data_IF_266404677748
#
_entry.id   IF_266404677748
#
_cell.length_a   1.000
_cell.length_b   1.000
_cell.length_c   1.000
_cell.angle_alpha   90.00
_cell.angle_beta   90.00
_cell.angle_gamma   90.00
#
_symmetry.space_group_name_H-M   'P 1'
#
loop_
_entity.id
_entity.type
_entity.pdbx_description
1 polymer ?
#
# COMPACT_ATOMS: atom_id res chain seq x y z
N UNK A 1 -91.04 71.53 18.36
CA UNK A 1 -90.99 70.12 18.16
C UNK A 1 -90.08 69.12 19.03
N UNK A 2 -90.99 68.54 20.34
CA UNK A 2 -89.94 67.37 20.83
C UNK A 2 -91.09 65.75 20.59
N UNK A 3 -90.03 65.26 19.99
CA UNK A 3 -90.16 63.36 19.46
C UNK A 3 -90.65 62.96 21.38
N UNK A 4 -91.66 62.22 21.37
CA UNK A 4 -92.00 61.41 22.18
C UNK A 4 -91.10 60.00 22.35
N UNK A 5 -90.89 59.99 23.21
CA UNK A 5 -89.65 58.73 24.30
C UNK A 5 -90.18 57.20 23.69
N UNK A 6 -89.82 56.66 23.02
CA UNK A 6 -90.18 55.20 22.67
C UNK A 6 -90.37 54.04 23.99
N UNK A 7 -90.72 53.39 23.84
CA UNK A 7 -91.42 52.00 24.21
C UNK A 7 -90.24 50.99 24.88
N UNK A 8 -89.16 51.20 24.04
CA UNK A 8 -87.80 50.13 24.08
C UNK A 8 -86.84 50.65 25.59
N UNK A 9 -86.84 51.68 26.27
CA UNK A 9 -85.92 51.83 27.53
C UNK A 9 -86.97 51.21 28.55
N UNK A 10 -88.33 51.04 28.38
CA UNK A 10 -88.57 50.34 30.01
C UNK A 10 -88.17 48.92 29.93
N UNK A 11 -88.38 48.10 29.06
CA UNK A 11 -88.01 46.52 28.76
C UNK A 11 -86.40 46.48 29.27
N UNK A 12 -85.32 47.16 29.06
CA UNK A 12 -84.71 47.10 29.79
C UNK A 12 -84.09 46.52 30.64
N UNK A 13 -84.61 48.00 31.39
CA UNK A 13 -84.34 47.60 33.31
C UNK A 13 -85.06 46.91 33.87
N UNK A 14 -86.37 46.03 33.64
CA UNK A 14 -86.75 45.23 34.41
C UNK A 14 -86.08 43.81 33.79
N UNK A 15 -85.00 43.77 32.59
CA UNK A 15 -84.60 42.61 32.51
C UNK A 15 -83.58 41.99 33.58
N UNK A 16 -82.47 42.87 33.50
CA UNK A 16 -81.54 43.38 34.98
C UNK A 16 -81.66 42.71 35.88
N UNK A 17 -82.80 43.04 36.64
CA UNK A 17 -83.18 42.56 38.07
C UNK A 17 -84.23 41.57 38.12
N UNK A 18 -84.68 41.17 37.11
CA UNK A 18 -84.91 39.71 37.34
C UNK A 18 -83.36 38.36 37.10
N UNK A 19 -82.45 38.60 36.68
CA UNK A 19 -81.29 37.92 36.32
C UNK A 19 -80.86 37.85 37.78
N UNK A 20 -80.58 39.06 38.03
CA UNK A 20 -79.51 39.32 39.63
C UNK A 20 -79.86 38.32 40.80
N UNK A 21 -81.63 38.53 40.40
CA UNK A 21 -82.72 37.79 41.93
C UNK A 21 -82.51 36.22 41.73
N UNK A 22 -82.27 35.62 40.41
CA UNK A 22 -82.23 34.19 40.12
C UNK A 22 -80.61 33.63 40.69
N UNK A 23 -79.91 34.44 40.16
CA UNK A 23 -78.46 34.19 40.46
C UNK A 23 -78.16 33.94 42.06
N UNK A 24 -78.38 34.83 42.88
CA UNK A 24 -78.46 34.16 44.24
C UNK A 24 -78.98 32.86 44.92
N UNK A 25 -80.23 32.84 44.21
CA UNK A 25 -80.73 31.37 45.05
C UNK A 25 -79.83 30.23 44.71
N UNK A 26 -78.89 30.36 43.75
CA UNK A 26 -78.32 29.19 43.52
C UNK A 26 -76.84 28.89 43.48
N UNK A 27 -76.25 29.81 44.28
CA UNK A 27 -75.00 29.56 44.72
C UNK A 27 -74.38 28.66 45.86
N UNK A 28 -75.35 28.30 46.61
CA UNK A 28 -75.41 26.88 47.43
C UNK A 28 -75.11 25.80 46.54
N UNK A 29 -75.80 25.58 45.20
CA UNK A 29 -75.65 24.32 44.54
C UNK A 29 -75.07 24.65 43.77
N UNK A 30 -74.60 25.77 43.34
CA UNK A 30 -73.17 25.30 42.64
C UNK A 30 -71.89 24.82 43.07
N UNK A 31 -71.80 25.34 44.28
CA UNK A 31 -70.93 25.25 45.21
C UNK A 31 -70.53 23.68 45.56
N UNK A 32 -71.55 23.35 45.74
CA UNK A 32 -72.25 21.21 46.38
C UNK A 32 -71.87 20.37 44.76
N UNK A 33 -71.74 21.27 44.16
CA UNK A 33 -71.90 20.36 42.36
C UNK A 33 -70.18 20.67 42.01
N UNK A 34 -69.78 22.18 42.26
CA UNK A 34 -68.14 22.17 41.41
C UNK A 34 -66.87 21.43 42.25
N UNK A 35 -67.14 21.28 43.70
CA UNK A 35 -65.90 21.25 44.76
C UNK A 35 -65.68 19.97 44.25
N UNK A 36 -66.68 18.65 43.86
CA UNK A 36 -66.39 17.13 43.94
C UNK A 36 -65.63 17.25 42.41
N UNK A 37 -66.35 17.80 41.75
CA UNK A 37 -65.98 17.51 40.15
C UNK A 37 -64.54 18.36 40.04
N UNK A 38 -64.22 19.05 40.44
CA UNK A 38 -62.78 19.83 40.72
C UNK A 38 -61.72 18.70 41.65
N UNK A 39 -62.41 17.96 42.94
CA UNK A 39 -61.35 17.13 42.77
C UNK A 39 -61.44 15.68 42.37
N UNK A 40 -62.54 15.27 41.43
CA UNK A 40 -62.62 13.98 40.59
C UNK A 40 -61.18 14.83 39.83
N UNK A 41 -61.78 15.70 39.28
CA UNK A 41 -60.21 15.96 37.81
C UNK A 41 -58.95 16.32 39.02
N UNK A 42 -59.07 16.63 39.96
CA UNK A 42 -57.21 16.20 40.61
C UNK A 42 -56.56 15.10 40.80
N UNK A 43 -57.69 14.53 40.80
CA UNK A 43 -57.12 12.59 41.11
C UNK A 43 -56.95 12.46 39.91
N UNK A 44 -57.90 12.58 39.00
CA UNK A 44 -57.37 12.06 37.67
C UNK A 44 -56.27 12.56 37.02
N UNK A 45 -55.70 13.27 36.75
CA UNK A 45 -54.45 14.27 36.51
C UNK A 45 -53.33 14.18 37.53
N UNK A 46 -53.70 14.35 39.21
CA UNK A 46 -52.39 14.24 39.83
C UNK A 46 -51.95 12.90 39.98
N UNK A 47 -52.85 11.85 40.24
CA UNK A 47 -52.90 10.46 40.34
C UNK A 47 -51.55 9.78 39.25
N UNK A 48 -50.37 9.90 39.31
CA UNK A 48 -49.44 8.63 38.43
C UNK A 48 -49.93 7.87 38.00
N UNK A 49 -50.46 7.81 37.03
CA UNK A 49 -50.99 6.28 36.06
C UNK A 49 -49.88 5.34 36.32
N UNK A 50 -50.03 4.55 37.36
CA UNK A 50 -49.24 3.35 37.64
C UNK A 50 -49.55 2.93 35.79
N UNK A 51 -48.65 2.50 35.08
CA UNK A 51 -48.70 1.64 33.87
C UNK A 51 -48.55 0.31 34.04
N UNK A 52 -49.81 -0.50 33.78
CA UNK A 52 -50.14 -1.94 33.96
C UNK A 52 -48.26 -2.47 33.83
N UNK A 53 -47.72 -3.36 34.88
CA UNK A 53 -46.54 -3.89 34.86
C UNK A 53 -46.18 -4.46 33.98
N UNK A 54 -45.70 -3.99 32.46
CA UNK A 54 -45.49 -4.55 31.45
C UNK A 54 -44.58 -6.00 32.08
N UNK A 55 -45.71 -7.03 32.03
CA UNK A 55 -44.52 -8.59 32.29
C UNK A 55 -43.48 -8.48 30.69
N UNK A 56 -42.41 -8.21 31.36
CA UNK A 56 -41.07 -8.34 30.42
C UNK A 56 -41.37 -9.51 29.76
N UNK A 57 -41.37 -9.69 28.82
CA UNK A 57 -41.51 -10.57 27.46
C UNK A 57 -40.25 -11.02 27.87
N UNK A 58 -39.72 -12.25 28.43
CA UNK A 58 -38.08 -12.63 28.19
C UNK A 58 -37.96 -12.18 26.80
N UNK A 59 -37.28 -11.48 26.66
CA UNK A 59 -36.21 -11.13 25.23
C UNK A 59 -36.02 -12.34 24.73
N UNK A 60 -36.21 -12.83 23.74
CA UNK A 60 -35.56 -14.58 23.28
C UNK A 60 -34.21 -14.08 23.07
N UNK A 61 -33.66 -15.33 23.45
CA UNK A 61 -31.74 -15.11 23.11
C UNK A 61 -31.55 -14.62 22.03
N UNK A 62 -32.85 -14.10 20.75
CA UNK A 62 -32.57 -13.77 19.71
C UNK A 62 -32.67 -12.18 19.78
N UNK A 63 -33.13 -11.70 20.29
CA UNK A 63 -32.96 -9.76 19.93
C UNK A 63 -31.76 -9.40 20.89
N UNK A 64 -31.26 -9.95 21.70
CA UNK A 64 -29.70 -9.51 22.41
C UNK A 64 -29.09 -9.96 21.29
N UNK A 65 -28.93 -10.43 20.42
CA UNK A 65 -28.18 -10.42 18.86
C UNK A 65 -28.09 -9.29 18.30
N UNK A 66 -28.48 -8.18 18.56
CA UNK A 66 -27.69 -6.87 17.80
C UNK A 66 -25.86 -7.36 17.93
N UNK A 67 -26.10 -8.70 17.09
CA UNK A 67 -24.41 -8.61 16.47
C UNK A 67 -23.85 -7.37 15.71
N UNK A 68 -23.45 -6.39 16.60
CA UNK A 68 -22.24 -5.53 15.84
C UNK A 68 -21.65 -6.10 15.37
N UNK A 69 -21.01 -5.77 13.83
CA UNK A 69 -20.73 -6.16 12.72
C UNK A 69 -19.54 -7.02 13.01
N UNK A 70 -19.80 -8.49 12.72
CA UNK A 70 -18.91 -9.47 13.48
C UNK A 70 -17.68 -9.51 12.90
N UNK A 71 -16.78 -9.23 13.78
CA UNK A 71 -15.24 -9.39 13.84
C UNK A 71 -14.60 -10.59 13.61
N UNK A 72 -14.11 -10.82 12.70
CA UNK A 72 -13.82 -12.53 11.70
C UNK A 72 -12.19 -11.95 12.20
N UNK A 73 -11.26 -12.80 12.56
CA UNK A 73 -9.88 -13.26 12.35
C UNK A 73 -9.40 -13.75 11.70
N UNK A 74 -8.69 -13.39 10.69
CA UNK A 74 -8.26 -13.83 9.11
C UNK A 74 -6.50 -14.10 9.27
N UNK A 75 -5.89 -15.31 8.66
CA UNK A 75 -4.84 -15.09 8.62
C UNK A 75 -4.06 -15.18 6.62
N UNK A 76 -3.52 -14.84 6.73
CA UNK A 76 -2.59 -14.74 5.46
C UNK A 76 -1.17 -15.40 5.63
N UNK A 77 -0.41 -16.40 4.89
CA UNK A 77 0.72 -16.96 4.71
C UNK A 77 1.45 -16.90 3.57
N UNK A 78 2.12 -16.05 3.24
CA UNK A 78 3.31 -15.76 2.00
C UNK A 78 4.30 -15.75 2.04
N UNK A 79 4.91 -16.73 1.59
CA UNK A 79 6.40 -16.71 1.11
C UNK A 79 7.45 -16.04 0.03
N UNK A 80 8.43 -14.79 0.63
CA UNK A 80 8.97 -14.45 -0.40
C UNK A 80 10.07 -15.29 -0.87
N UNK A 81 10.31 -15.79 -1.87
CA UNK A 81 11.68 -16.56 -2.05
C UNK A 81 12.20 -15.50 -3.09
N UNK A 82 13.40 -14.89 -2.60
CA UNK A 82 14.46 -13.92 -2.87
C UNK A 82 15.67 -14.77 -3.74
N UNK A 83 16.26 -14.20 -4.40
CA UNK A 83 17.88 -14.40 -4.89
C UNK A 83 18.59 -14.90 -3.63
N UNK A 84 18.63 -13.84 -2.81
CA UNK A 84 19.70 -14.11 -1.27
C UNK A 84 19.21 -15.19 -0.27
N UNK A 85 17.72 -15.05 -0.45
CA UNK A 85 17.22 -15.56 0.99
C UNK A 85 15.55 -16.14 0.95
N UNK A 86 15.09 -16.82 1.70
CA UNK A 86 13.60 -17.18 1.27
C UNK A 86 13.09 -16.54 2.87
N UNK A 87 11.85 -16.12 2.66
CA UNK A 87 11.01 -15.09 3.36
C UNK A 87 9.55 -15.71 4.08
N UNK A 88 9.03 -15.81 5.35
CA UNK A 88 7.74 -16.24 5.62
C UNK A 88 7.12 -14.43 6.23
N UNK A 89 6.10 -14.33 5.52
CA UNK A 89 4.58 -13.29 6.53
C UNK A 89 3.95 -13.96 7.14
N UNK A 90 3.30 -14.17 8.00
CA UNK A 90 2.24 -14.74 8.84
C UNK A 90 1.24 -13.67 9.27
N UNK A 91 0.66 -12.95 8.51
CA UNK A 91 -0.14 -12.02 8.86
C UNK A 91 -1.43 -12.10 9.05
N UNK A 92 -1.46 -11.28 10.60
CA UNK A 92 -3.16 -11.55 11.14
C UNK A 92 -3.56 -9.96 10.93
N UNK A 93 -5.26 -10.81 10.55
CA UNK A 93 -5.66 -9.35 10.24
C UNK A 93 -7.00 -9.66 10.99
N UNK A 94 -8.29 -8.50 11.49
CA UNK A 94 -9.66 -7.93 12.00
C UNK A 94 -10.14 -8.22 10.71
N UNK A 95 -11.14 -8.78 10.60
CA UNK A 95 -11.89 -8.41 9.26
C UNK A 95 -13.35 -7.71 9.98
N UNK A 96 -14.03 -6.77 9.46
CA UNK A 96 -15.10 -5.94 10.05
C UNK A 96 -15.54 -5.56 8.73
N UNK A 97 -16.81 -5.77 8.46
CA UNK A 97 -17.43 -5.59 6.97
C UNK A 97 -17.18 -5.29 6.07
N UNK A 98 -16.40 -6.79 5.51
CA UNK A 98 -15.31 -6.81 4.66
C UNK A 98 -13.83 -5.95 4.40
N UNK A 99 -13.69 -4.92 5.33
CA UNK A 99 -12.86 -4.20 5.53
C UNK A 99 -11.63 -5.01 6.84
N UNK A 100 -10.17 -5.40 5.94
CA UNK A 100 -8.72 -5.91 6.91
C UNK A 100 -8.38 -4.97 7.29
N UNK A 101 -8.14 -5.03 8.86
CA UNK A 101 -6.89 -4.34 9.64
C UNK A 101 -6.33 -5.28 10.29
N UNK A 102 -4.96 -4.49 9.79
CA UNK A 102 -3.44 -5.28 10.34
C UNK A 102 -3.28 -5.77 11.48
N UNK A 103 -3.35 -6.02 12.56
CA UNK A 103 -2.82 -6.50 13.75
C UNK A 103 -1.16 -6.91 14.13
N UNK A 104 -1.11 -8.11 13.20
CA UNK A 104 0.43 -8.23 13.39
C UNK A 104 0.75 -8.93 11.97
N UNK A 105 2.45 -8.70 11.95
CA UNK A 105 2.81 -9.61 10.64
C UNK A 105 3.89 -10.18 11.23
N UNK A 106 4.14 -11.73 11.55
CA UNK A 106 5.11 -12.68 12.54
C UNK A 106 5.91 -13.10 10.80
N UNK A 107 6.88 -12.41 11.10
CA UNK A 107 8.05 -12.54 9.92
C UNK A 107 9.53 -13.37 10.32
N UNK A 108 9.76 -14.35 9.22
CA UNK A 108 11.23 -15.03 9.62
C UNK A 108 11.75 -15.22 8.00
N UNK A 109 13.27 -14.75 8.13
CA UNK A 109 13.99 -14.92 6.93
C UNK A 109 15.37 -15.93 7.33
N UNK A 110 15.56 -16.73 6.23
CA UNK A 110 16.44 -17.83 5.87
C UNK A 110 17.33 -17.49 4.65
N UNK A 111 18.54 -17.87 4.66
CA UNK A 111 19.43 -17.79 3.39
C UNK A 111 20.67 -19.13 3.52
N UNK A 112 20.69 -19.58 2.23
CA UNK A 112 20.87 -18.88 0.82
C UNK A 112 19.16 -19.16 0.74
N UNK A 113 18.72 -18.36 -1.03
CA UNK A 113 18.01 -18.24 -1.17
C UNK A 113 17.66 -19.68 -2.01
N UNK A 114 16.71 -20.16 -2.26
CA UNK A 114 16.03 -21.08 -3.88
C UNK A 114 16.63 -21.41 -4.68
N UNK A 115 17.23 -20.28 -5.13
CA UNK A 115 18.25 -20.82 -6.75
C UNK A 115 19.74 -21.16 -6.14
N UNK A 116 19.74 -21.00 -4.99
CA UNK A 116 21.22 -21.83 -4.11
C UNK A 116 21.18 -22.98 -4.35
N UNK A 117 20.27 -24.34 -4.69
CA UNK A 117 19.73 -24.94 -4.68
C UNK A 117 19.77 -26.00 -5.53
N UNK A 118 19.51 -24.73 -7.01
CA UNK A 118 19.24 -25.53 -8.60
C UNK A 118 19.47 -26.62 -8.85
N UNK A 119 20.39 -27.58 -8.33
CA UNK A 119 20.56 -28.98 -8.67
C UNK A 119 20.40 -29.75 -8.15
N UNK A 120 19.30 -29.63 -7.01
CA UNK A 120 18.62 -30.24 -5.96
C UNK A 120 17.47 -29.52 -5.25
N UNK A 121 16.25 -29.90 -6.21
CA UNK A 121 15.00 -29.16 -6.08
C UNK A 121 14.57 -29.37 -4.84
N UNK A 122 14.49 -31.53 -4.19
CA UNK A 122 13.76 -31.60 -2.77
C UNK A 122 14.76 -30.75 -1.93
N UNK A 123 16.08 -30.51 -1.46
CA UNK A 123 17.09 -29.93 -0.79
C UNK A 123 16.40 -28.51 -0.63
N UNK A 124 16.17 -27.55 -2.35
CA UNK A 124 15.45 -26.66 -2.25
C UNK A 124 13.75 -26.39 -1.40
N UNK A 125 12.64 -27.34 -1.82
CA UNK A 125 12.06 -26.94 -0.79
C UNK A 125 12.07 -27.41 0.60
N UNK A 126 12.77 -28.78 1.07
CA UNK A 126 13.66 -29.08 2.36
C UNK A 126 13.90 -27.60 3.22
N UNK A 127 14.44 -26.39 2.20
CA UNK A 127 15.48 -25.48 3.36
C UNK A 127 14.05 -24.60 3.62
N UNK A 128 13.01 -24.56 3.09
CA UNK A 128 11.74 -23.67 3.89
C UNK A 128 10.75 -23.88 5.41
N UNK A 129 11.31 -25.65 5.48
CA UNK A 129 10.80 -26.32 6.59
C UNK A 129 10.87 -25.30 8.18
N UNK A 130 12.00 -24.41 8.41
CA UNK A 130 11.93 -23.75 9.56
C UNK A 130 10.90 -22.49 9.22
N UNK A 131 10.61 -22.28 7.91
CA UNK A 131 9.69 -20.96 8.00
C UNK A 131 8.07 -21.26 8.05
N UNK A 132 8.04 -22.97 7.52
CA UNK A 132 6.53 -23.71 7.54
C UNK A 132 6.67 -23.78 9.33
N UNK A 133 7.71 -24.04 9.91
CA UNK A 133 7.17 -24.34 11.16
C UNK A 133 6.73 -23.20 11.93
N UNK A 134 7.43 -21.96 11.82
CA UNK A 134 6.98 -20.85 12.23
C UNK A 134 5.45 -20.26 11.91
N UNK A 135 5.15 -20.52 11.18
CA UNK A 135 3.65 -20.45 10.26
C UNK A 135 2.50 -21.45 10.95
N UNK A 136 3.20 -22.87 11.04
CA UNK A 136 2.34 -23.86 12.00
C UNK A 136 2.04 -23.27 13.21
N UNK A 137 2.84 -22.87 14.15
CA UNK A 137 3.17 -22.32 15.45
C UNK A 137 2.31 -20.94 15.70
N UNK A 138 2.60 -20.29 14.41
CA UNK A 138 1.62 -18.87 14.56
C UNK A 138 0.39 -19.17 14.31
N UNK A 139 -0.25 -19.99 13.03
CA UNK A 139 -1.38 -19.68 13.13
C UNK A 139 -2.97 -20.87 13.60
N UNK A 140 -3.66 -20.65 14.45
CA UNK A 140 -4.44 -21.08 15.57
C UNK A 140 -5.05 -22.75 14.79
N UNK A 141 -4.59 -23.32 15.30
CA UNK A 141 -5.14 -25.00 14.39
C UNK A 141 -6.60 -24.92 13.45
N UNK A 142 -7.46 -24.53 14.56
CA UNK A 142 -9.04 -23.60 14.01
C UNK A 142 -8.91 -23.05 12.97
N UNK A 143 -8.48 -22.50 12.42
CA UNK A 143 -7.87 -21.52 11.03
C UNK A 143 -6.99 -21.72 10.05
N UNK A 144 -6.27 -23.05 10.57
CA UNK A 144 -5.34 -23.41 9.28
C UNK A 144 -5.90 -23.63 7.85
N UNK A 145 -7.14 -24.69 8.01
CA UNK A 145 -7.76 -25.01 6.75
C UNK A 145 -8.33 -23.58 5.71
N UNK A 146 -8.63 -22.71 6.83
CA UNK A 146 -9.26 -21.30 6.07
C UNK A 146 -8.10 -20.48 5.62
N UNK A 147 -6.64 -20.74 5.95
CA UNK A 147 -5.66 -19.67 5.93
C UNK A 147 -5.02 -19.86 4.25
N UNK A 148 -4.97 -18.47 3.29
CA UNK A 148 -3.97 -19.46 2.64
C UNK A 148 -2.65 -19.34 2.64
N UNK A 149 -2.09 -19.81 1.70
CA UNK A 149 -0.65 -20.34 1.71
C UNK A 149 -0.42 -19.88 0.29
N UNK A 150 0.83 -19.06 0.20
CA UNK A 150 1.51 -19.04 -1.43
C UNK A 150 2.89 -18.22 -0.88
N UNK A 151 3.79 -19.10 -2.08
CA UNK A 151 4.96 -18.42 -2.35
C UNK A 151 5.31 -18.47 -3.54
N UNK A 152 5.83 -16.59 -3.44
CA UNK A 152 6.26 -16.11 -5.11
C UNK A 152 8.09 -15.82 -5.09
N UNK A 153 8.59 -16.50 -5.80
CA UNK A 153 9.61 -16.22 -6.42
C UNK A 153 9.91 -15.33 -6.98
N UNK A 154 11.03 -14.51 -7.10
CA UNK A 154 11.53 -13.06 -7.77
C UNK A 154 12.76 -13.24 -9.37
N UNK A 155 12.91 -12.65 -9.41
CA UNK A 155 13.77 -12.65 -10.63
C UNK A 155 15.12 -13.55 -10.49
N UNK A 156 15.29 -13.92 -9.44
CA UNK A 156 16.96 -14.90 -8.90
C UNK A 156 16.66 -16.40 -9.12
N UNK A 157 15.15 -16.41 -9.77
CA UNK A 157 14.79 -17.76 -9.48
C UNK A 157 14.57 -18.14 -11.52
N UNK A 158 14.32 -17.64 -12.16
CA UNK A 158 13.78 -16.83 -13.32
C UNK A 158 15.00 -16.80 -13.95
N UNK A 159 15.95 -16.65 -13.75
CA UNK A 159 17.21 -16.53 -14.14
C UNK A 159 18.31 -17.83 -14.26
N UNK A 160 17.79 -19.13 -13.95
CA UNK A 160 18.55 -20.60 -13.59
C UNK A 160 18.00 -21.37 -14.82
N UNK A 161 19.02 -21.76 -15.28
CA UNK A 161 19.05 -22.38 -16.79
C UNK A 161 18.03 -23.94 -16.66
N UNK A 162 17.56 -23.70 -18.38
CA UNK A 162 16.78 -25.07 -18.61
C UNK A 162 15.56 -25.02 -17.83
N UNK A 163 14.74 -26.20 -16.79
CA UNK A 163 13.82 -26.29 -16.29
C UNK A 163 14.21 -26.28 -14.91
N UNK A 164 15.09 -26.27 -14.23
CA UNK A 164 15.43 -25.80 -13.00
C UNK A 164 14.47 -25.43 -11.91
N UNK A 165 13.82 -23.84 -12.32
CA UNK A 165 13.27 -23.13 -11.71
C UNK A 165 11.63 -23.69 -11.78
N UNK A 166 11.16 -24.53 -12.48
CA UNK A 166 9.66 -25.12 -12.57
C UNK A 166 10.31 -26.26 -11.69
N UNK A 167 11.55 -27.13 -11.74
CA UNK A 167 11.49 -28.20 -10.45
C UNK A 167 11.37 -28.03 -9.10
N UNK A 168 12.46 -26.89 -8.85
CA UNK A 168 12.13 -26.04 -7.99
C UNK A 168 10.66 -25.90 -7.34
N UNK A 169 10.25 -25.40 -7.91
CA UNK A 169 9.07 -24.43 -7.69
C UNK A 169 7.71 -25.66 -7.60
N UNK A 170 7.79 -26.56 -8.60
CA UNK A 170 6.89 -28.11 -8.69
C UNK A 170 7.39 -28.89 -6.93
N UNK A 171 8.16 -28.70 -6.53
CA UNK A 171 9.11 -29.69 -5.15
C UNK A 171 8.45 -28.51 -4.03
N UNK A 172 8.67 -27.31 -3.96
CA UNK A 172 7.68 -26.26 -2.89
C UNK A 172 6.59 -26.46 -2.87
N UNK A 173 5.59 -26.39 -3.96
CA UNK A 173 4.38 -26.68 -4.33
C UNK A 173 4.19 -28.02 -3.70
N UNK A 174 4.41 -29.35 -3.92
CA UNK A 174 4.15 -30.56 -3.15
C UNK A 174 4.59 -30.13 -1.37
N UNK A 175 5.47 -29.72 -0.90
CA UNK A 175 5.68 -29.19 -0.18
C UNK A 175 4.18 -28.85 0.95
N UNK A 176 3.91 -27.09 0.16
CA UNK A 176 3.25 -26.45 0.67
C UNK A 176 1.82 -27.36 0.81
N UNK A 177 1.29 -28.00 -0.55
CA UNK A 177 -0.25 -29.24 -0.34
C UNK A 177 -0.37 -30.09 0.61
N UNK A 178 0.90 -30.25 1.46
CA UNK A 178 0.74 -31.14 2.18
C UNK A 178 0.74 -30.77 3.98
N UNK A 179 0.69 -29.10 3.72
CA UNK A 179 0.11 -28.15 5.29
C UNK A 179 -0.88 -28.00 5.03
N UNK A 180 -1.02 -28.26 6.70
CA UNK A 180 -3.24 -27.93 6.74
C UNK A 180 -3.59 -26.94 6.36
N UNK A 181 -2.72 -25.45 5.55
CA UNK A 181 -3.20 -24.68 4.84
C UNK A 181 -3.98 -24.59 3.47
N UNK A 182 -4.63 -23.73 3.21
CA UNK A 182 -5.21 -23.49 1.69
C UNK A 182 -4.14 -23.37 0.50
N UNK A 183 -3.63 -23.97 0.00
CA UNK A 183 -2.65 -23.45 -1.27
C UNK A 183 -3.52 -22.24 -1.99
N UNK A 184 -3.16 -21.11 -2.39
CA UNK A 184 -3.95 -20.23 -3.07
C UNK A 184 -3.88 -20.55 -4.70
N UNK A 185 -4.64 -20.30 -5.41
CA UNK A 185 -4.76 -20.70 -6.61
C UNK A 185 -3.65 -20.08 -7.57
N UNK A 186 -2.59 -20.78 -8.10
CA UNK A 186 -1.21 -20.27 -8.64
C UNK A 186 -0.77 -19.75 -7.89
N UNK A 187 -1.15 -20.20 -6.33
CA UNK A 187 0.26 -20.09 -4.88
C UNK A 187 1.93 -20.21 -4.94
N UNK A 188 1.85 -20.95 -5.89
CA UNK A 188 3.37 -21.10 -6.35
C UNK A 188 3.67 -20.85 -7.34
N UNK A 189 4.38 -19.78 -7.81
CA UNK A 189 4.97 -19.35 -8.87
C UNK A 189 5.97 -18.38 -8.72
N UNK A 190 6.96 -18.10 -10.24
CA UNK A 190 7.61 -17.10 -10.18
C UNK A 190 6.50 -15.41 -10.01
N UNK A 191 6.60 -14.75 -9.44
CA UNK A 191 6.18 -13.41 -9.51
C UNK A 191 5.96 -12.62 -10.76
N UNK A 192 5.59 -12.26 -11.50
CA UNK A 192 5.36 -11.08 -12.74
C UNK A 192 6.03 -10.05 -12.16
N UNK A 193 6.91 -9.77 -12.91
CA UNK A 193 6.92 -8.12 -12.10
C UNK A 193 6.12 -7.20 -12.00
N UNK A 194 5.19 -7.25 -12.96
CA UNK A 194 4.06 -6.46 -12.63
C UNK A 194 3.08 -6.52 -11.47
N UNK A 195 2.93 -7.76 -10.89
CA UNK A 195 2.46 -7.92 -9.72
C UNK A 195 2.91 -7.49 -8.77
N UNK A 196 4.19 -7.95 -8.58
CA UNK A 196 5.26 -6.95 -7.70
C UNK A 196 4.89 -5.78 -7.48
N UNK A 197 5.53 -5.15 -8.66
CA UNK A 197 4.57 -3.25 -8.15
C UNK A 197 3.31 -3.56 -7.78
N UNK A 198 2.45 -3.85 -8.31
CA UNK A 198 0.61 -4.07 -8.32
C UNK A 198 0.94 -4.23 -6.90
N UNK A 199 1.14 -5.51 -6.21
CA UNK A 199 0.79 -5.36 -4.35
C UNK A 199 1.95 -4.78 -3.67
N UNK A 200 3.12 -4.15 -4.12
CA UNK A 200 3.58 -3.07 -3.32
C UNK A 200 3.11 -1.78 -3.22
N UNK A 201 2.40 -1.73 -4.60
CA UNK A 201 1.30 -0.23 -4.25
C UNK A 201 0.26 -0.52 -3.72
N UNK A 202 -0.45 -1.24 -3.80
CA UNK A 202 -1.58 -1.90 -2.58
C UNK A 202 -1.01 -2.24 -1.19
N UNK A 203 0.18 -2.52 -0.77
CA UNK A 203 0.64 -2.74 0.76
C UNK A 203 1.10 -0.85 1.03
N UNK A 204 1.66 -0.07 0.37
CA UNK A 204 1.96 0.87 0.76
C UNK A 204 0.69 2.09 0.53
N UNK A 205 -0.70 2.17 -0.09
CA UNK A 205 -1.48 2.69 0.55
C UNK A 205 -2.37 2.12 1.10
N UNK A 206 -2.38 0.64 1.68
CA UNK A 206 -2.99 0.62 2.82
C UNK A 206 -2.49 1.06 3.86
N UNK A 207 -1.15 0.23 4.14
CA UNK A 207 -0.11 0.96 5.45
C UNK A 207 -0.14 2.75 5.35
N UNK A 208 -0.42 3.59 4.07
CA UNK A 208 -1.15 5.12 4.65
C UNK A 208 -1.93 5.50 4.87
N UNK A 209 -3.27 4.28 4.55
CA UNK A 209 -4.35 4.80 4.74
C UNK A 209 -4.92 5.51 3.41
N UNK A 210 -4.34 5.23 2.42
CA UNK A 210 -4.84 6.26 1.23
C UNK A 210 -6.16 5.76 0.23
N UNK A 211 -6.56 3.79 0.57
CA UNK A 211 -7.12 2.89 0.00
C UNK A 211 -8.77 3.61 0.46
N UNK A 212 -9.35 3.89 1.47
CA UNK A 212 -10.50 4.57 1.53
C UNK A 212 -11.35 5.88 0.28
N UNK A 213 -10.11 6.72 -0.41
CA UNK A 213 -10.14 7.82 -1.20
C UNK A 213 -10.71 7.60 -2.89
N UNK A 214 -10.01 8.20 -3.72
CA UNK A 214 -10.28 8.40 -5.15
C UNK A 214 -9.04 7.38 -5.73
N UNK A 215 -8.96 7.53 -7.28
CA UNK A 215 -7.67 6.90 -7.24
C UNK A 215 -6.68 8.13 -7.29
N UNK A 216 -6.93 9.57 -7.09
CA UNK A 216 -6.13 10.73 -7.00
C UNK A 216 -5.68 10.76 -5.76
N UNK A 217 -6.10 10.18 -4.72
CA UNK A 217 -6.42 10.64 -3.10
C UNK A 217 -4.64 8.89 -3.02
N UNK A 218 -4.35 8.11 -3.90
CA UNK A 218 -3.30 7.15 -3.35
C UNK A 218 -2.21 7.79 -3.98
N UNK A 219 -0.92 7.35 -3.39
CA UNK A 219 0.40 7.15 -4.19
C UNK A 219 1.02 6.26 -5.17
N UNK A 220 2.03 6.87 -5.81
CA UNK A 220 2.40 6.01 -6.53
C UNK A 220 3.90 5.52 -5.85
N UNK A 221 3.81 3.99 -6.11
CA UNK A 221 5.17 3.43 -5.74
C UNK A 221 6.41 2.96 -7.00
N UNK A 222 7.73 3.83 -6.99
CA UNK A 222 8.36 3.22 -7.87
C UNK A 222 9.22 1.97 -6.94
N UNK A 223 9.93 0.71 -7.44
CA UNK A 223 10.71 -0.19 -6.48
C UNK A 223 11.62 -0.30 -7.13
N UNK A 224 12.82 -0.23 -6.85
CA UNK A 224 14.26 -0.50 -7.21
C UNK A 224 14.34 -1.66 -7.00
N UNK A 225 14.86 -2.82 -7.93
CA UNK A 225 14.99 -4.17 -7.37
C UNK A 225 15.87 -4.21 -7.72
N UNK A 226 16.71 -5.96 -7.61
CA UNK A 226 18.27 -6.15 -8.25
C UNK A 226 18.32 -5.94 -10.01
N UNK A 227 16.86 -7.16 -10.40
CA UNK A 227 16.68 -7.33 -11.92
C UNK A 227 16.06 -6.46 -12.37
N UNK A 228 14.91 -5.60 -11.50
CA UNK A 228 14.34 -4.85 -12.52
C UNK A 228 13.83 -3.82 -11.82
N UNK A 229 12.59 -2.38 -12.14
CA UNK A 229 12.50 -1.72 -11.35
C UNK A 229 10.24 -1.75 -11.72
N UNK A 230 10.08 -1.68 -10.68
CA UNK A 230 8.63 -0.88 -10.78
C UNK A 230 8.29 -0.21 -10.61
N UNK A 231 6.87 0.48 -11.45
CA UNK A 231 6.21 1.88 -11.30
C UNK A 231 4.46 1.53 -11.58
N UNK A 232 4.04 1.81 -10.24
CA UNK A 232 2.36 1.33 -9.50
C UNK A 232 1.53 2.52 -9.65
N UNK A 233 0.42 2.99 -10.05
CA UNK A 233 -0.36 4.41 -8.98
C UNK A 233 -1.61 3.72 -10.02
N UNK A 234 -2.58 4.26 -9.14
CA UNK A 234 -4.24 3.92 -9.92
C UNK A 234 -4.19 5.01 -10.53
N UNK A 235 -5.20 4.68 -11.60
CA UNK A 235 -5.94 5.05 -12.81
C UNK A 235 -7.23 5.62 -12.24
N UNK A 236 -7.56 6.44 -12.74
CA UNK A 236 -9.32 6.82 -12.77
C UNK A 236 -10.04 6.13 -14.01
N UNK A 237 -11.37 5.35 -13.56
CA UNK A 237 -11.57 4.52 -14.82
C UNK A 237 -11.86 4.65 -16.03
N UNK A 238 -11.98 6.30 -16.89
CA UNK A 238 -11.62 6.27 -18.12
C UNK A 238 -10.15 6.35 -18.85
N UNK A 239 -9.34 6.63 -17.40
CA UNK A 239 -7.60 6.06 -18.19
C UNK A 239 -7.76 4.90 -18.32
N UNK A 240 -7.99 3.80 -17.43
CA UNK A 240 -7.72 2.46 -17.12
C UNK A 240 -8.40 1.62 -18.66
N UNK A 241 -9.51 2.40 -18.94
CA UNK A 241 -10.19 1.95 -20.53
C UNK A 241 -9.95 1.88 -21.35
N UNK A 242 -8.68 3.22 -21.61
CA UNK A 242 -7.98 3.49 -22.83
C UNK A 242 -6.64 2.96 -22.71
N UNK A 243 -6.00 2.61 -21.65
CA UNK A 243 -4.71 2.25 -21.72
C UNK A 243 -4.78 0.90 -22.54
N UNK A 244 -3.51 0.58 -23.02
CA UNK A 244 -2.82 -0.29 -23.72
C UNK A 244 -3.43 -1.58 -22.96
N UNK A 245 -3.40 -2.84 -23.26
CA UNK A 245 -3.37 -4.20 -22.94
C UNK A 245 -2.23 -4.29 -22.14
N UNK A 246 -2.36 -4.81 -20.46
CA UNK A 246 -1.49 -5.29 -20.02
C UNK A 246 -0.45 -4.09 -19.42
N UNK A 247 -0.88 -3.30 -19.42
CA UNK A 247 -0.56 -2.05 -18.50
C UNK A 247 -1.46 -1.46 -16.72
N UNK A 248 -2.51 -2.41 -17.14
CA UNK A 248 -3.71 -2.39 -15.80
C UNK A 248 -3.54 -3.75 -15.20
N UNK A 249 -3.36 -3.23 -13.77
CA UNK A 249 -3.84 -4.17 -12.89
C UNK A 249 -5.28 -4.12 -12.11
N UNK A 250 -6.14 -4.98 -11.48
CA UNK A 250 -7.22 -4.98 -11.14
C UNK A 250 -6.75 -5.49 -9.99
N UNK A 251 -6.71 -4.25 -9.12
CA UNK A 251 -6.46 -5.22 -7.16
C UNK A 251 -7.70 -4.73 -6.37
N UNK A 252 -7.66 -5.55 -5.25
CA UNK A 252 -8.95 -5.49 -4.53
C UNK A 252 -8.53 -5.21 -2.86
N UNK A 253 -9.21 -4.18 -2.07
CA UNK A 253 -8.22 -3.56 -0.93
C UNK A 253 -9.41 -2.87 -0.64
N UNK A 254 -9.57 -2.62 0.55
CA UNK A 254 -10.23 -1.65 1.64
C UNK A 254 -11.76 -1.56 1.15
N UNK A 255 -12.50 -3.19 0.81
CA UNK A 255 -13.89 -2.74 0.35
C UNK A 255 -13.99 -2.41 -1.01
N UNK A 256 -13.21 -2.43 -2.03
CA UNK A 256 -13.04 -1.57 -3.06
C UNK A 256 -12.10 -2.23 -4.11
N UNK A 257 -12.40 -2.24 -5.60
CA UNK A 257 -11.32 -2.21 -6.82
C UNK A 257 -10.55 -1.18 -7.43
N UNK A 258 -9.72 -1.33 -7.54
CA UNK A 258 -8.50 -0.28 -8.24
C UNK A 258 -7.80 -0.51 -9.15
N UNK A 259 -8.19 -0.14 -10.80
CA UNK A 259 -7.32 0.31 -11.83
C UNK A 259 -6.13 0.86 -11.47
N UNK A 260 -4.80 -0.40 -11.25
CA UNK A 260 -3.22 0.00 -11.09
C UNK A 260 -3.08 0.06 -12.54
N UNK A 261 -1.87 1.32 -13.03
CA UNK A 261 -1.24 1.26 -13.87
C UNK A 261 0.00 0.73 -12.94
N UNK A 262 0.71 -0.30 -13.57
CA UNK A 262 1.97 -1.10 -13.53
C UNK A 262 2.62 -1.42 -14.79
N UNK A 263 3.98 -1.20 -15.00
CA UNK A 263 4.89 -2.03 -15.73
C UNK A 263 6.42 -1.96 -14.78
N UNK A 264 6.44 -3.15 -15.28
CA UNK A 264 7.68 -3.61 -14.46
C UNK A 264 8.69 -3.80 -15.66
N UNK A 265 10.05 -2.78 -15.64
CA UNK A 265 11.32 -2.91 -16.77
C UNK A 265 12.69 -3.74 -16.14
N UNK A 266 11.96 -5.05 -16.70
CA UNK A 266 13.13 -5.86 -16.87
C UNK A 266 14.35 -5.50 -17.50
N UNK A 267 15.72 -6.09 -16.37
CA UNK A 267 17.29 -5.61 -17.17
C UNK A 267 17.38 -3.78 -16.88
N UNK A 268 16.21 -3.58 -15.69
CA UNK A 268 16.72 -1.94 -15.35
C UNK A 268 16.72 -2.14 -13.69
N UNK A 269 16.37 -3.02 -13.62
CA UNK A 269 17.32 -3.04 -11.60
C UNK A 269 18.40 -2.48 -11.15
N UNK A 270 18.63 -2.28 -10.07
CA UNK A 270 20.11 -1.50 -9.78
C UNK A 270 21.25 -2.39 -10.70
N UNK A 271 21.63 -3.87 -10.04
CA UNK A 271 22.36 -4.49 -10.42
C UNK A 271 22.20 -4.79 -12.40
N UNK A 272 21.34 -5.29 -12.77
CA UNK A 272 20.76 -4.92 -14.42
C UNK A 272 21.46 -3.73 -15.01
N UNK A 273 21.35 -2.79 -14.45
CA UNK A 273 21.64 -1.15 -14.83
C UNK A 273 23.03 -1.39 -14.85
N UNK A 274 23.65 -1.77 -13.54
CA UNK A 274 25.20 -2.12 -13.63
C UNK A 274 25.64 -2.27 -15.36
N UNK A 275 25.46 -3.77 -15.56
CA UNK A 275 25.97 -4.39 -16.69
C UNK A 275 24.86 -3.49 -17.95
N UNK A 276 23.87 -3.13 -17.95
CA UNK A 276 23.62 -2.35 -19.03
C UNK A 276 24.61 -0.89 -19.57
N UNK A 277 25.00 0.05 -17.98
CA UNK A 277 25.85 1.07 -18.16
C UNK A 277 27.24 0.75 -18.68
N UNK A 278 27.74 -0.43 -17.63
CA UNK A 278 28.91 -0.99 -18.14
C UNK A 278 29.13 -1.35 -20.18
N UNK A 279 28.02 -2.04 -20.57
CA UNK A 279 27.98 -2.77 -21.99
C UNK A 279 28.01 -1.28 -22.70
N UNK A 280 27.07 -0.35 -22.32
CA UNK A 280 27.06 0.75 -22.82
C UNK A 280 28.09 1.76 -22.98
N UNK A 281 29.04 1.87 -22.00
CA UNK A 281 30.25 2.20 -22.38
C UNK A 281 31.57 1.33 -22.60
N UNK A 282 31.65 0.03 -23.47
CA UNK A 282 32.42 0.04 -24.00
C UNK A 282 32.89 0.66 -25.11
N UNK A 283 31.79 1.05 -26.26
CA UNK A 283 32.01 1.87 -27.36
C UNK A 283 32.57 3.03 -27.25
N UNK A 284 32.97 3.32 -26.04
CA UNK A 284 33.90 4.84 -24.98
C UNK A 284 34.36 4.70 -23.95
N UNK A 285 34.55 5.98 -23.59
CA UNK A 285 35.12 5.94 -22.08
C UNK A 285 34.18 6.15 -21.32
N UNK A 286 33.92 5.34 -20.39
CA UNK A 286 33.29 4.89 -19.24
C UNK A 286 33.32 5.85 -17.87
N UNK A 287 32.29 7.48 -18.16
CA UNK A 287 32.78 7.92 -17.26
C UNK A 287 31.85 7.80 -15.51
N UNK A 288 31.86 6.25 -15.40
CA UNK A 288 31.08 5.78 -14.02
C UNK A 288 31.94 4.97 -12.97
N UNK A 289 33.38 5.18 -13.37
CA UNK A 289 34.45 4.03 -12.70
C UNK A 289 35.41 4.84 -12.76
N UNK A 290 35.98 5.14 -11.14
CA UNK A 290 37.25 6.23 -10.95
C UNK A 290 38.68 5.77 -11.08
N UNK A 291 39.54 5.85 -10.74
CA UNK A 291 40.86 5.27 -10.85
C UNK A 291 40.69 4.39 -9.54
N UNK A 292 41.46 2.91 -10.09
CA UNK A 292 41.76 1.89 -9.36
C UNK A 292 39.97 1.10 -8.73
N UNK A 293 38.93 1.64 -9.98
CA UNK A 293 37.94 0.60 -10.45
C UNK A 293 38.22 -0.42 -11.15
N UNK A 294 38.64 -0.85 -11.74
CA UNK A 294 38.93 -2.19 -13.15
C UNK A 294 38.58 -3.72 -12.67
N UNK A 295 37.89 -4.41 -13.19
CA UNK A 295 37.84 -5.75 -12.86
C UNK A 295 36.40 -6.27 -14.42
N UNK A 296 35.86 -7.32 -13.53
CA UNK A 296 35.01 -8.04 -13.94
C UNK A 296 33.55 -7.82 -13.34
N UNK A 297 32.27 -7.42 -13.14
CA UNK A 297 31.01 -7.99 -13.25
C UNK A 297 30.31 -9.45 -13.75
N UNK A 298 30.59 -10.15 -13.24
CA UNK A 298 29.24 -11.17 -13.41
C UNK A 298 28.00 -11.10 -13.24
N UNK A 299 27.10 -10.97 -14.06
CA UNK A 299 25.19 -10.81 -14.40
C UNK A 299 24.97 -11.42 -15.07
N UNK A 300 23.65 -11.90 -14.88
CA UNK A 300 22.84 -13.19 -15.56
C UNK A 300 23.96 -13.99 -16.38
N UNK A 301 24.78 -14.33 -15.95
CA UNK A 301 25.43 -15.41 -16.84
C UNK A 301 26.47 -14.61 -18.14
N UNK A 302 26.41 -13.34 -17.74
CA UNK A 302 27.70 -13.19 -18.67
C UNK A 302 28.67 -12.09 -17.76
N UNK A 303 29.86 -12.15 -18.11
CA UNK A 303 30.95 -10.96 -17.61
C UNK A 303 30.80 -9.89 -18.36
N UNK A 304 30.93 -8.80 -17.70
CA UNK A 304 30.86 -7.52 -17.97
C UNK A 304 32.48 -6.86 -17.24
N UNK A 305 33.09 -6.89 -18.72
CA UNK A 305 34.53 -5.77 -18.35
C UNK A 305 34.61 -4.61 -18.48
N UNK A 306 35.01 -3.75 -16.95
CA UNK A 306 34.52 -2.35 -16.92
C UNK A 306 35.94 -2.03 -16.52
N UNK A 307 36.70 -0.63 -17.05
CA UNK A 307 37.54 -0.03 -16.94
C UNK A 307 37.62 1.34 -16.62
N UNK A 308 38.32 2.20 -15.75
CA UNK A 308 38.19 4.13 -16.07
C UNK A 308 38.29 4.23 -17.27
N UNK A 309 37.41 5.47 -17.36
CA UNK A 309 37.81 6.61 -18.02
C UNK A 309 38.99 7.45 -18.72
N UNK A 310 39.25 7.77 -17.42
CA UNK A 310 40.86 8.48 -16.73
C UNK A 310 40.76 8.82 -14.68
N UNK A 311 41.38 9.62 -14.69
CA UNK A 311 42.05 9.56 -12.93
C UNK A 311 40.62 9.49 -12.36
N UNK A 312 39.66 10.59 -12.72
CA UNK A 312 38.38 10.17 -11.52
C UNK A 312 37.00 9.61 -12.71
N UNK A 313 36.34 9.25 -12.03
CA UNK A 313 34.91 9.11 -12.91
C UNK A 313 34.34 10.39 -13.30
N UNK A 314 33.49 10.72 -13.74
CA UNK A 314 32.54 11.88 -14.41
C UNK A 314 31.31 11.89 -14.49
N UNK A 315 30.63 12.49 -13.10
CA UNK A 315 29.27 12.23 -13.23
C UNK A 315 28.20 12.59 -14.29
N UNK A 316 28.39 13.63 -15.13
CA UNK A 316 27.58 14.42 -16.09
C UNK A 316 28.22 13.10 -17.31
N UNK A 317 29.14 12.50 -17.82
CA UNK A 317 29.74 11.56 -18.84
C UNK A 317 28.82 9.97 -18.13
N UNK A 318 29.06 10.12 -17.00
CA UNK A 318 28.16 8.80 -16.40
C UNK A 318 26.49 8.83 -16.58
N UNK A 319 26.14 9.97 -16.22
CA UNK A 319 24.49 10.39 -16.36
C UNK A 319 24.16 10.55 -17.54
N UNK A 320 25.09 11.20 -18.44
CA UNK A 320 25.04 11.04 -20.47
C UNK A 320 24.77 9.47 -20.82
N UNK A 321 25.61 8.29 -20.31
CA UNK A 321 25.53 7.15 -20.79
C UNK A 321 24.33 6.57 -20.02
N UNK A 322 23.96 7.04 -18.85
CA UNK A 322 22.84 6.00 -18.41
C UNK A 322 21.47 6.83 -19.31
N UNK A 323 21.05 8.30 -19.46
CA UNK A 323 20.15 8.34 -20.36
C UNK A 323 20.40 8.30 -21.37
N UNK A 324 21.46 7.73 -22.73
CA UNK A 324 21.59 7.00 -23.61
C UNK A 324 20.68 5.28 -23.63
N UNK A 325 21.08 5.11 -22.13
CA UNK A 325 20.87 3.31 -22.01
C UNK A 325 19.53 3.02 -21.83
N UNK A 326 18.88 4.06 -21.31
CA UNK A 326 17.15 4.09 -21.16
C UNK A 326 16.53 4.29 -22.30
N UNK A 327 17.24 4.76 -23.19
CA UNK A 327 16.42 4.90 -25.12
C UNK A 327 15.24 5.75 -24.54
N UNK A 328 15.42 6.92 -23.42
CA UNK A 328 14.27 7.50 -23.32
C UNK A 328 13.65 8.23 -24.12
N UNK A 329 13.88 8.52 -25.66
CA UNK A 329 13.00 9.06 -26.86
C UNK A 329 12.52 7.84 -27.89
N UNK A 330 12.83 6.30 -27.19
CA UNK A 330 11.52 5.69 -27.88
C UNK A 330 10.24 5.93 -27.49
N UNK A 331 9.50 6.10 -28.55
CA UNK A 331 8.53 6.10 -28.57
C UNK A 331 6.88 4.73 -27.86
N UNK A 332 6.16 5.34 -27.58
CA UNK A 332 5.42 3.63 -26.95
C UNK A 332 4.23 3.48 -27.99
N UNK A 333 4.08 4.01 -29.15
CA UNK A 333 3.12 4.20 -29.93
C UNK A 333 2.02 5.20 -29.36
N UNK A 334 2.19 5.68 -28.49
CA UNK A 334 1.72 7.03 -28.33
C UNK A 334 2.02 8.53 -28.27
N UNK A 335 1.50 9.44 -27.72
CA UNK A 335 2.31 10.62 -27.62
C UNK A 335 3.63 10.85 -26.18
N UNK A 336 4.29 11.28 -27.07
CA UNK A 336 5.76 11.12 -26.43
C UNK A 336 5.61 11.53 -24.60
N UNK A 337 4.92 12.34 -24.39
CA UNK A 337 4.10 12.62 -22.68
C UNK A 337 3.63 11.83 -22.13
N UNK A 338 3.15 10.45 -22.89
CA UNK A 338 2.67 9.37 -22.05
C UNK A 338 3.64 7.97 -22.36
N UNK A 339 4.92 8.21 -23.16
CA UNK A 339 5.87 7.33 -22.69
C UNK A 339 7.13 7.59 -21.64
N UNK A 340 7.52 6.44 -21.02
CA UNK A 340 8.31 6.34 -20.00
C UNK A 340 9.58 6.50 -20.81
N UNK A 341 10.11 5.13 -20.66
CA UNK A 341 11.54 4.94 -21.16
C UNK A 341 11.53 3.38 -22.51
N UNK A 342 12.34 3.03 -22.81
CA UNK A 342 12.45 1.75 -23.23
C UNK A 342 11.10 1.29 -23.98
N UNK A 343 10.51 2.54 -24.92
CA UNK A 343 9.13 2.23 -25.63
C UNK A 343 7.77 1.45 -24.87
N UNK A 344 7.59 1.78 -23.02
CA UNK A 344 6.56 1.33 -22.23
C UNK A 344 5.89 2.57 -22.41
N UNK A 345 4.55 2.22 -22.09
CA UNK A 345 3.77 3.33 -21.83
C UNK A 345 3.37 3.45 -20.45
N UNK A 346 3.06 4.97 -19.89
CA UNK A 346 2.89 5.37 -18.87
C UNK A 346 2.04 5.94 -18.58
N UNK A 347 0.52 6.36 -19.58
CA UNK A 347 -0.58 6.86 -19.41
C UNK A 347 -0.50 8.09 -19.30
N UNK A 348 -1.18 9.20 -19.20
CA UNK A 348 -1.25 10.96 -18.91
C UNK A 348 -0.63 11.89 -18.46
N UNK A 349 1.32 10.95 -18.55
CA UNK A 349 1.96 11.43 -17.88
C UNK A 349 1.97 11.80 -16.44
N UNK A 350 2.95 13.17 -15.50
CA UNK A 350 3.19 12.96 -14.08
C UNK A 350 1.59 13.70 -13.81
N UNK A 351 0.61 13.15 -12.99
CA UNK A 351 -0.63 13.26 -12.58
C UNK A 351 0.02 14.84 -11.46
N UNK A 352 -0.58 15.93 -11.99
CA UNK A 352 -0.44 17.27 -10.55
C UNK A 352 -0.90 16.45 -9.77
N UNK A 353 -0.22 16.85 -8.34
CA UNK A 353 0.24 16.37 -7.31
C UNK A 353 0.54 14.87 -6.99
N UNK A 354 0.59 14.11 -7.70
CA UNK A 354 0.92 12.73 -7.40
C UNK A 354 2.06 12.86 -6.55
N UNK A 355 1.72 12.16 -5.43
CA UNK A 355 3.28 11.68 -4.21
C UNK A 355 4.04 10.55 -4.74
N UNK A 356 4.93 10.28 -5.10
CA UNK A 356 6.02 9.37 -5.04
C UNK A 356 6.67 8.65 -4.52
N UNK A 357 6.64 7.50 -4.29
CA UNK A 357 7.68 6.76 -2.97
C UNK A 357 8.57 5.93 -3.43
N UNK A 358 9.76 5.68 -3.42
CA UNK A 358 10.66 4.93 -3.87
C UNK A 358 11.31 3.95 -2.88
N UNK A 359 11.24 2.46 -3.81
CA UNK A 359 11.83 1.65 -2.32
C UNK A 359 12.86 1.19 -2.74
N UNK A 360 13.28 0.07 -2.27
CA UNK A 360 14.63 -0.49 -2.32
C UNK A 360 15.94 -0.59 -2.53
N UNK A 361 16.67 -0.50 -3.60
CA UNK A 361 18.06 -0.25 -3.96
C UNK A 361 17.87 1.74 -3.76
N UNK A 362 16.72 2.15 -3.84
CA UNK A 362 16.98 3.85 -3.88
C UNK A 362 17.27 4.09 -2.51
N UNK A 363 16.35 3.11 -1.56
CA UNK A 363 16.80 3.23 0.13
C UNK A 363 18.32 2.90 0.18
N UNK A 364 18.44 2.22 -0.28
CA UNK A 364 20.39 1.26 0.39
C UNK A 364 21.08 2.76 0.07
N UNK A 365 21.20 3.25 -1.26
CA UNK A 365 21.96 4.10 -1.91
C UNK A 365 22.23 5.26 -1.10
N UNK A 366 20.70 5.79 -1.05
CA UNK A 366 20.54 6.91 0.58
C UNK A 366 21.25 6.87 1.58
N UNK A 367 20.81 5.21 2.27
CA UNK A 367 21.52 5.03 3.98
C UNK A 367 23.70 5.08 3.34
N UNK A 368 23.73 4.59 2.02
CA UNK A 368 25.29 4.65 2.10
C UNK A 368 25.90 5.77 1.85
N UNK A 369 25.33 6.91 1.65
CA UNK A 369 25.53 8.00 1.21
C UNK A 369 25.55 9.19 2.09
N UNK A 370 24.53 9.28 3.43
CA UNK A 370 24.03 9.66 4.43
C UNK A 370 22.79 11.03 3.55
N UNK A 371 22.43 10.82 1.87
CA UNK A 371 21.20 11.06 1.96
C UNK A 371 20.06 11.34 3.00
N UNK A 372 19.77 10.07 3.65
CA UNK A 372 19.38 9.56 4.89
C UNK A 372 20.36 9.92 5.90
N UNK A 373 19.66 11.12 6.53
CA UNK A 373 20.88 11.51 8.33
C UNK A 373 20.47 10.99 9.41
N UNK A 374 18.87 10.26 9.17
CA UNK A 374 18.72 9.16 10.66
C UNK A 374 18.32 7.65 10.03
N UNK A 375 19.34 7.17 10.68
CA UNK A 375 19.33 5.81 10.66
C UNK A 375 18.15 4.79 11.18
N UNK A 376 17.54 5.61 12.51
CA UNK A 376 15.97 4.70 12.82
C UNK A 376 15.04 5.33 11.92
N UNK A 377 15.47 6.44 10.64
CA UNK A 377 14.43 6.71 9.92
C UNK A 377 13.48 5.45 9.03
N UNK A 378 12.55 5.35 9.08
CA UNK A 378 11.85 4.21 8.40
C UNK A 378 11.00 5.17 6.96
N UNK A 379 11.24 5.84 6.73
CA UNK A 379 10.96 7.14 5.72
C UNK A 379 11.54 8.57 5.40
N UNK A 380 11.83 8.82 4.20
CA UNK A 380 12.41 10.22 4.14
C UNK A 380 12.14 10.56 3.04
N UNK A 381 11.81 12.64 3.40
CA UNK A 381 12.00 12.61 2.34
C UNK A 381 13.34 13.60 1.35
N UNK A 382 12.97 13.36 0.11
CA UNK A 382 14.39 13.69 -0.86
C UNK A 382 13.65 14.54 -2.25
N UNK A 383 14.76 14.28 -3.11
CA UNK A 383 14.50 14.69 -4.24
C UNK A 383 15.30 14.00 -5.68
N UNK A 384 15.27 13.65 -6.56
CA UNK A 384 16.25 13.35 -7.69
C UNK A 384 17.26 13.96 -7.81
N UNK A 385 17.42 15.77 -7.27
CA UNK A 385 18.50 16.73 -7.38
C UNK A 385 19.25 15.98 -6.25
N UNK A 386 19.17 15.64 -5.34
CA UNK A 386 20.01 15.47 -4.16
C UNK A 386 20.49 14.10 -4.38
N UNK A 387 20.31 12.88 -5.04
CA UNK A 387 20.77 11.60 -5.83
C UNK A 387 22.14 12.89 -6.84
N UNK A 388 21.41 13.38 -7.58
CA UNK A 388 22.46 13.70 -8.65
C UNK A 388 23.97 14.50 -7.92
N UNK A 389 23.30 15.15 -6.85
CA UNK A 389 24.50 16.14 -6.06
C UNK A 389 25.53 15.18 -5.44
N UNK A 390 25.12 14.02 -4.50
CA UNK A 390 25.55 13.14 -4.33
C UNK A 390 26.64 12.40 -5.04
N UNK A 391 25.96 11.95 -6.20
CA UNK A 391 26.34 11.43 -7.27
C UNK A 391 27.97 12.06 -7.41
N UNK A 392 27.31 13.28 -8.11
CA UNK A 392 28.60 14.18 -8.85
C UNK A 392 29.84 14.65 -7.21
N UNK A 393 29.24 14.20 -5.97
CA UNK A 393 30.29 14.17 -4.95
C UNK A 393 30.87 12.90 -5.11
N UNK A 394 30.38 11.69 -5.24
CA UNK A 394 31.09 10.35 -4.87
C UNK A 394 31.58 10.45 -5.92
N UNK A 395 31.64 10.64 -6.97
CA UNK A 395 32.38 10.54 -8.67
C UNK A 395 33.65 11.01 -8.87
N UNK A 396 34.33 12.53 -7.92
CA UNK A 396 34.95 13.02 -7.44
C UNK A 396 35.92 12.73 -7.18
N UNK A 397 36.08 11.50 -6.48
CA UNK A 397 36.54 10.84 -5.19
C UNK A 397 37.35 9.83 -6.27
N UNK A 398 38.70 9.34 -5.95
CA UNK A 398 39.08 7.37 -6.38
C UNK A 398 38.61 6.61 -5.26
N UNK A 399 38.64 5.25 -5.72
CA UNK A 399 38.12 4.03 -4.86
C UNK A 399 38.40 4.17 -3.52
N UNK A 400 39.54 4.28 -3.23
CA UNK A 400 40.34 4.09 -2.08
C UNK A 400 39.74 5.25 -0.77
N UNK A 401 39.40 6.59 -1.61
CA UNK A 401 38.34 7.65 -0.65
C UNK A 401 37.06 7.47 -0.65
N UNK A 402 36.66 6.71 -1.71
CA UNK A 402 35.12 6.64 -1.55
C UNK A 402 34.74 5.23 -0.09
N UNK A 403 35.80 4.29 -0.26
CA UNK A 403 35.70 3.09 0.38
C UNK A 403 35.48 3.77 1.80
N UNK A 404 36.88 4.57 2.27
CA UNK A 404 37.08 5.07 3.19
C UNK A 404 35.93 6.01 3.96
N UNK A 405 35.28 7.00 2.90
CA UNK A 405 34.24 8.35 3.08
C UNK A 405 33.15 7.51 3.39
N UNK A 406 32.82 6.76 2.85
CA UNK A 406 31.28 5.39 2.85
C UNK A 406 31.44 4.37 3.87
N UNK A 407 32.60 4.33 3.91
CA UNK A 407 33.06 3.23 4.90
C UNK A 407 32.49 1.64 4.05
N UNK A 408 32.43 1.83 3.09
CA UNK A 408 31.78 0.74 1.92
C UNK A 408 33.19 -0.61 1.86
N UNK A 409 32.85 -1.54 1.60
CA UNK A 409 33.74 -2.50 0.72
C UNK A 409 34.22 -2.02 -0.30
N UNK A 410 35.18 -2.65 -0.78
CA UNK A 410 35.82 -2.29 -2.04
C UNK A 410 34.83 -2.42 -3.24
N UNK A 411 34.44 -3.83 -3.29
CA UNK A 411 33.55 -3.97 -4.32
C UNK A 411 32.39 -3.53 -4.63
N UNK A 412 31.90 -2.90 -3.45
CA UNK A 412 30.13 -2.11 -3.25
C UNK A 412 31.32 -0.73 -3.89
N UNK A 413 32.39 0.05 -3.16
CA UNK A 413 32.42 1.05 -3.35
C UNK A 413 32.98 1.80 -5.01
N UNK A 414 33.69 0.63 -5.68
CA UNK A 414 33.47 0.68 -7.23
C UNK A 414 32.36 0.92 -8.25
N UNK A 415 30.99 0.79 -7.64
CA UNK A 415 29.59 1.44 -8.40
C UNK A 415 28.76 2.13 -7.55
N UNK A 416 29.24 3.00 -6.58
CA UNK A 416 28.55 3.95 -5.99
C UNK A 416 28.40 5.42 -6.57
N UNK A 417 29.28 5.26 -7.91
CA UNK A 417 29.08 6.82 -8.87
C UNK A 417 28.24 6.07 -9.83
N UNK A 418 28.38 4.84 -10.39
CA UNK A 418 27.25 4.14 -11.27
C UNK A 418 25.83 4.27 -10.45
N UNK A 419 25.94 4.01 -9.58
CA UNK A 419 24.72 3.83 -8.66
C UNK A 419 23.95 4.78 -8.35
N UNK A 420 24.20 5.60 -7.84
CA UNK A 420 23.82 7.18 -7.65
C UNK A 420 23.23 7.85 -8.57
N UNK A 421 24.66 7.85 -10.01
CA UNK A 421 23.64 8.56 -11.11
C UNK A 421 22.83 7.92 -11.77
N UNK A 422 22.73 6.77 -11.64
CA UNK A 422 21.73 5.99 -12.20
C UNK A 422 20.11 5.90 -11.53
N UNK A 423 20.30 5.93 -9.80
CA UNK A 423 18.81 6.65 -9.16
C UNK A 423 18.76 7.85 -10.00
N UNK A 424 19.54 8.47 -9.81
CA UNK A 424 18.89 9.96 -10.27
C UNK A 424 18.59 9.94 -12.05
N UNK A 425 18.91 8.82 -12.87
CA UNK A 425 18.88 8.85 -14.21
C UNK A 425 17.51 8.12 -13.97
N UNK A 426 17.43 7.26 -13.32
CA UNK A 426 15.38 6.12 -13.09
C UNK A 426 14.93 7.12 -13.07
N UNK A 427 14.91 8.15 -12.26
CA UNK A 427 14.09 9.14 -11.64
C UNK A 427 13.54 10.47 -12.51
N UNK A 428 14.93 10.74 -13.31
CA UNK A 428 14.38 12.34 -14.27
C UNK A 428 14.64 11.49 -15.46
N UNK A 429 15.23 10.94 -16.28
CA UNK A 429 14.89 10.67 -17.56
C UNK A 429 14.03 9.34 -17.52
N UNK A 430 14.06 8.63 -16.94
CA UNK A 430 13.02 6.88 -17.38
C UNK A 430 11.63 7.61 -16.95
N UNK A 431 11.11 8.25 -15.37
CA UNK A 431 10.16 8.12 -14.78
C UNK A 431 10.02 10.09 -14.87
N UNK A 432 10.94 10.57 -16.20
CA UNK A 432 10.62 12.02 -16.10
C UNK A 432 9.95 12.92 -15.25
N UNK A 433 10.76 12.66 -13.56
CA UNK A 433 10.30 13.77 -12.70
C UNK A 433 10.60 14.84 -12.93
N UNK A 434 10.59 15.84 -12.12
CA UNK A 434 10.78 16.32 -11.87
C UNK A 434 12.44 17.09 -11.30
N UNK A 435 13.76 17.46 -11.51
CA UNK A 435 14.27 16.94 -10.21
C UNK A 435 14.34 17.68 -9.13
N UNK A 436 13.33 18.76 -8.63
CA UNK A 436 12.83 19.51 -7.80
C UNK A 436 11.59 18.93 -6.95
N UNK A 437 11.30 18.19 -7.52
CA UNK A 437 9.98 16.80 -6.86
C UNK A 437 10.59 16.17 -5.95
N UNK A 438 9.86 16.35 -4.85
CA UNK A 438 9.22 15.73 -3.74
C UNK A 438 9.04 14.06 -3.67
N UNK A 439 10.29 13.44 -3.02
CA UNK A 439 9.85 11.89 -3.45
C UNK A 439 9.59 11.35 -1.73
N UNK A 440 9.07 10.08 -1.76
CA UNK A 440 9.58 10.04 -0.11
C UNK A 440 10.30 8.46 -0.55
N UNK A 441 11.70 8.15 -0.16
CA UNK A 441 12.50 7.10 0.33
C UNK A 441 11.34 6.35 1.27
N UNK A 442 11.47 5.17 1.34
CA UNK A 442 10.22 3.95 1.97
C UNK A 442 10.97 2.73 2.26
N UNK A 443 11.43 2.16 3.37
CA UNK A 443 11.05 0.73 3.65
C UNK A 443 10.58 0.40 4.63
N UNK A 444 10.03 0.91 5.36
CA UNK A 444 8.87 0.44 6.00
C UNK A 444 7.40 1.72 6.43
N UNK A 445 6.24 1.13 6.79
CA UNK A 445 5.53 2.27 7.18
C UNK A 445 5.18 1.61 9.09
N UNK A 446 4.93 3.11 9.67
CA UNK A 446 4.54 2.57 10.90
C UNK A 446 2.43 2.95 10.74
N UNK A 447 2.61 1.27 11.18
CA UNK A 447 0.69 0.88 11.20
C UNK A 447 1.11 0.59 12.51
N UNK A 448 0.01 0.93 13.26
CA UNK A 448 -0.27 0.64 14.92
C UNK A 448 0.49 0.40 15.86
N UNK A 449 1.56 0.85 15.92
CA UNK A 449 2.62 0.98 16.43
C UNK A 449 3.95 -0.19 16.13
N UNK A 450 3.52 -0.50 14.79
CA UNK A 450 4.51 -2.00 14.31
C UNK A 450 4.89 -0.92 12.83
N UNK A 451 6.48 -1.68 12.94
CA UNK A 451 7.34 -0.85 11.23
C UNK A 451 6.81 -2.14 10.66
N UNK A 452 5.96 -1.87 9.59
CA UNK A 452 5.56 -2.78 8.64
C UNK A 452 6.68 -3.12 7.36
N UNK A 453 7.43 -3.76 6.89
CA UNK A 453 7.61 -3.69 5.27
C UNK A 453 7.06 -2.89 4.16
N UNK A 454 7.21 -1.73 3.47
CA UNK A 454 6.59 -1.78 2.16
C UNK A 454 7.18 -2.41 1.35
N UNK A 455 6.94 -3.76 1.43
CA UNK A 455 6.85 -4.28 0.14
C UNK A 455 5.76 -5.27 -0.12
N UNK A 456 5.74 -5.86 -1.19
CA UNK A 456 4.66 -6.28 -2.06
C UNK A 456 3.80 -7.89 -1.11
N UNK A 457 4.38 -8.68 -0.39
CA UNK A 457 3.73 -9.57 0.54
C UNK A 457 2.22 -9.19 0.97
N UNK A 458 2.31 -8.19 1.66
CA UNK A 458 1.25 -7.59 2.35
C UNK A 458 0.28 -7.35 1.47
N UNK A 459 0.62 -6.85 0.42
CA UNK A 459 -0.64 -6.77 -0.53
C UNK A 459 -0.87 -7.41 -1.41
N UNK A 460 -0.47 -8.52 -1.80
CA UNK A 460 -0.89 -9.95 -2.07
C UNK A 460 -1.80 -10.48 -1.14
N UNK A 461 -1.27 -10.43 0.33
CA UNK A 461 -2.28 -11.30 1.13
C UNK A 461 -3.52 -10.34 1.10
N UNK A 462 -3.92 -8.83 1.10
CA UNK A 462 -4.73 -8.22 1.22
C UNK A 462 -5.32 -8.39 0.12
N UNK A 463 -4.99 -8.66 -1.13
CA UNK A 463 -5.89 -8.80 -2.48
C UNK A 463 -6.34 -10.02 -2.41
N UNK A 464 -5.65 -11.42 -1.85
CA UNK A 464 -5.70 -12.51 -2.12
C UNK A 464 -7.34 -12.86 -0.66
N UNK A 465 -7.11 -11.99 0.41
CA UNK A 465 -8.04 -12.14 1.21
C UNK A 465 -9.33 -11.26 1.01
N UNK A 466 -9.74 -10.45 -0.02
CA UNK A 466 -10.26 -9.34 -0.70
C UNK A 466 -11.17 -9.80 -1.81
N UNK A 467 -10.34 -10.95 -2.69
CA UNK A 467 -11.05 -11.39 -4.03
C UNK A 467 -12.23 -12.47 -4.01
#
# INVERSE_FOLDING_TARGET
MKRPEGFGEKLWRSVDKKLSYSLSRYRGVLLVVSIPVLLILAVVTLVPRVSPLRVERPHTLKELRHVGPEVQTKYAIVFDAGSTGSRVHVFRFEQRSGQLNLISDTFEQLKPGLSSYAEDPAKAAASLQPLLDTALKTVPASLQASTPISLKATAGLRLLPGDKAERILAAVEQLLKKQPFKLAPGGVAIMDGKDEGAFAWLTLNYLLGKLSGSASDTVAAIDMGGGSIQEAFALEAADAKTAPKDYVTVLHGAGKTFNVYVHSYLGYGLMAGRAKLIEAGTSGSNGCFATGAAGKYAYAGKDYSYKPAGDSADSKKCNTLGAAALQSNLTCGAEQIQCSFNGAWRGNGLSKGRQYYVSSYFWDRAVDTGIIKDQSATMWPTTPKEFEAKAAEVCSQGLDAVTKSYKLQRDAAQFLCLDLTYCNVMLTKGFKLDPSMKVTLVKQVEYNGQHIEAAWPLGAAINDLSS
#
